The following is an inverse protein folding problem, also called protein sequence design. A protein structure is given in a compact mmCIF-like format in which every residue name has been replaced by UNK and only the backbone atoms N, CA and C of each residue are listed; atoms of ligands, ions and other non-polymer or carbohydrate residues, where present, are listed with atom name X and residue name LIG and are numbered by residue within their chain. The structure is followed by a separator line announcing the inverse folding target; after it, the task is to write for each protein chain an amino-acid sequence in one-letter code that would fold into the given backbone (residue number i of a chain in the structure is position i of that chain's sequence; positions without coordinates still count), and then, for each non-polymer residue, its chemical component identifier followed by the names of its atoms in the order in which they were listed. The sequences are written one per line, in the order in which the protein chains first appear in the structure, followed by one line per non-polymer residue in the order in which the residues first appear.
data_IF_281269222356
#
_entry.id   IF_281269222356
#
_cell.length_a   1.000
_cell.length_b   1.000
_cell.length_c   1.000
_cell.angle_alpha   90.00
_cell.angle_beta   90.00
_cell.angle_gamma   90.00
#
_symmetry.space_group_name_H-M   'P 1'
#
loop_
_entity.id
_entity.type
_entity.pdbx_description
1 polymer ?
#
# COMPACT_ATOMS: atom_id res chain seq x y z
N UNK A 1 7.46 -51.96 -17.72
CA UNK A 1 7.38 -52.18 -19.26
C UNK A 1 7.31 -50.69 -19.95
N UNK A 2 8.49 -50.75 -19.96
CA UNK A 2 9.37 -49.93 -21.76
C UNK A 2 9.05 -49.81 -22.74
N UNK A 3 9.35 -48.48 -23.23
CA UNK A 3 9.93 -47.68 -24.52
C UNK A 3 9.66 -46.53 -24.48
N UNK A 4 10.64 -45.46 -24.71
CA UNK A 4 11.47 -45.03 -24.71
C UNK A 4 11.11 -44.63 -26.75
N UNK A 5 11.52 -43.46 -26.68
CA UNK A 5 11.99 -43.19 -28.39
C UNK A 5 12.61 -41.78 -28.70
N UNK A 6 13.47 -41.58 -29.05
CA UNK A 6 14.74 -40.44 -28.66
C UNK A 6 14.75 -39.86 -30.67
N UNK A 7 15.36 -38.74 -30.63
CA UNK A 7 15.65 -37.75 -31.49
C UNK A 7 15.01 -37.48 -32.63
N UNK A 8 15.15 -36.39 -32.97
CA UNK A 8 16.23 -35.51 -34.22
C UNK A 8 16.35 -34.52 -34.16
N UNK A 9 18.52 -33.78 -34.09
CA UNK A 9 18.29 -32.50 -33.82
C UNK A 9 18.15 -32.50 -35.59
N UNK A 10 18.47 -30.59 -36.14
CA UNK A 10 18.70 -30.34 -37.27
C UNK A 10 19.22 -29.30 -37.12
N UNK A 11 20.45 -28.93 -37.41
CA UNK A 11 21.44 -27.53 -37.53
C UNK A 11 20.97 -27.57 -39.48
N UNK A 12 20.83 -26.32 -39.31
CA UNK A 12 21.62 -25.83 -40.70
C UNK A 12 21.98 -24.24 -40.96
N UNK A 13 23.15 -24.59 -40.86
CA UNK A 13 24.24 -23.12 -41.43
C UNK A 13 23.86 -22.55 -42.23
N UNK A 14 24.35 -21.17 -42.74
CA UNK A 14 25.27 -20.64 -43.89
C UNK A 14 24.31 -19.65 -44.45
N UNK A 15 24.73 -18.59 -44.57
CA UNK A 15 25.82 -17.81 -45.30
C UNK A 15 25.53 -15.96 -45.83
N UNK A 16 27.03 -15.63 -45.10
CA UNK A 16 27.50 -14.24 -45.25
C UNK A 16 28.15 -13.69 -46.79
N UNK A 17 27.56 -12.43 -47.25
CA UNK A 17 27.56 -12.12 -48.62
C UNK A 17 28.62 -10.86 -47.52
N UNK A 18 29.12 -10.53 -48.18
CA UNK A 18 30.61 -9.06 -48.09
C UNK A 18 30.15 -8.74 -49.20
N UNK A 19 30.29 -7.05 -49.49
CA UNK A 19 30.07 -6.95 -50.65
C UNK A 19 31.24 -5.49 -50.32
N UNK A 20 32.55 -5.51 -50.41
CA UNK A 20 33.37 -4.00 -50.37
C UNK A 20 33.75 -3.40 -52.12
N UNK A 21 33.21 -1.98 -52.00
CA UNK A 21 34.00 -1.37 -53.32
C UNK A 21 34.38 -0.22 -52.33
N UNK A 22 35.21 0.11 -52.61
CA UNK A 22 36.53 1.18 -52.70
C UNK A 22 36.51 1.80 -54.03
N UNK A 23 36.52 3.16 -54.00
CA UNK A 23 36.69 3.93 -54.95
C UNK A 23 37.44 5.51 -54.96
N UNK A 24 39.10 5.23 -54.52
CA UNK A 24 38.89 7.26 -55.03
C UNK A 24 39.31 7.75 -55.63
N UNK A 25 39.14 9.23 -56.09
CA UNK A 25 39.26 9.83 -57.07
C UNK A 25 39.22 11.32 -56.28
N UNK A 26 40.51 12.05 -56.88
CA UNK A 26 40.79 13.61 -55.93
C UNK A 26 40.15 14.60 -57.28
N UNK A 27 40.47 15.51 -56.98
CA UNK A 27 40.16 17.22 -57.20
C UNK A 27 39.60 18.01 -57.17
N UNK A 28 39.75 19.58 -56.47
CA UNK A 28 40.06 20.77 -56.45
C UNK A 28 38.55 21.39 -57.32
N UNK A 29 38.52 22.32 -56.03
CA UNK A 29 38.32 23.95 -56.64
C UNK A 29 37.04 24.30 -56.88
N UNK A 30 36.28 25.46 -56.06
CA UNK A 30 36.03 26.78 -56.43
C UNK A 30 34.68 26.66 -55.60
N UNK A 31 34.53 27.84 -54.66
CA UNK A 31 33.01 29.04 -54.55
C UNK A 31 32.30 29.03 -54.94
N UNK A 32 30.88 29.43 -55.14
CA UNK A 32 30.04 30.27 -54.98
C UNK A 32 29.22 29.74 -53.61
N UNK A 33 28.33 31.07 -52.97
CA UNK A 33 27.28 31.01 -52.11
C UNK A 33 25.97 30.91 -53.00
N UNK A 34 25.00 30.22 -52.03
CA UNK A 34 23.72 30.52 -51.75
C UNK A 34 23.24 29.48 -50.94
N UNK A 35 22.59 29.81 -49.77
CA UNK A 35 20.90 30.17 -49.06
C UNK A 35 20.69 28.45 -48.68
N UNK A 36 20.29 28.18 -47.56
CA UNK A 36 20.39 27.53 -46.71
C UNK A 36 18.49 26.77 -46.75
N UNK A 37 18.62 25.64 -46.26
CA UNK A 37 17.69 24.94 -45.67
C UNK A 37 18.10 24.13 -44.57
N UNK A 38 17.94 23.83 -43.59
CA UNK A 38 18.37 23.60 -42.34
C UNK A 38 16.80 22.65 -42.05
N UNK A 39 17.32 21.52 -42.37
CA UNK A 39 16.31 20.81 -41.90
C UNK A 39 16.34 20.91 -40.48
N UNK A 40 15.17 21.56 -39.26
CA UNK A 40 15.21 21.31 -37.94
C UNK A 40 15.15 19.60 -37.85
N UNK A 41 15.63 19.28 -37.22
CA UNK A 41 15.95 17.93 -36.22
C UNK A 41 14.28 18.45 -35.13
N UNK A 42 13.60 17.93 -35.22
CA UNK A 42 12.37 18.26 -34.05
C UNK A 42 12.72 17.03 -33.15
N UNK A 43 13.28 18.29 -32.09
CA UNK A 43 13.50 17.20 -30.40
C UNK A 43 12.21 17.75 -30.41
N UNK A 44 11.68 16.60 -29.77
CA UNK A 44 10.31 16.24 -29.11
C UNK A 44 10.59 17.19 -28.21
N UNK A 45 10.05 18.44 -27.65
CA UNK A 45 10.11 19.06 -26.37
C UNK A 45 8.93 18.96 -25.94
N UNK A 46 8.75 17.52 -25.29
CA UNK A 46 7.35 17.23 -24.18
C UNK A 46 7.76 17.02 -22.64
N UNK A 47 8.30 18.00 -22.06
CA UNK A 47 8.90 18.30 -20.70
C UNK A 47 8.45 19.42 -19.91
N UNK A 48 7.96 20.36 -20.81
CA UNK A 48 7.85 21.80 -20.30
C UNK A 48 6.44 22.19 -19.69
N UNK A 49 5.43 21.58 -20.07
CA UNK A 49 3.87 22.08 -20.06
C UNK A 49 3.00 21.64 -18.83
N UNK A 50 3.81 20.80 -17.64
CA UNK A 50 2.91 20.30 -16.71
C UNK A 50 3.47 21.71 -15.16
N UNK A 51 4.05 21.92 -15.59
CA UNK A 51 4.28 22.77 -14.09
C UNK A 51 3.54 24.09 -14.50
N UNK A 52 2.62 24.21 -13.64
CA UNK A 52 1.90 24.71 -13.00
C UNK A 52 0.11 24.93 -13.73
N UNK A 53 0.10 23.66 -14.35
CA UNK A 53 -1.58 23.22 -14.60
C UNK A 53 -1.85 22.85 -13.51
N UNK A 54 -3.28 22.88 -13.11
CA UNK A 54 -4.04 22.52 -11.98
C UNK A 54 -4.43 21.08 -12.49
N UNK A 55 -4.18 19.87 -11.74
CA UNK A 55 -4.74 18.38 -12.31
C UNK A 55 -5.80 17.94 -11.89
N UNK A 56 -6.49 17.43 -12.44
CA UNK A 56 -7.77 16.71 -12.28
C UNK A 56 -7.37 15.56 -11.51
N UNK A 57 -7.70 15.23 -10.50
CA UNK A 57 -7.34 14.05 -9.64
C UNK A 57 -9.16 13.02 -9.38
N UNK A 58 -8.75 12.14 -9.67
CA UNK A 58 -9.84 11.17 -9.37
C UNK A 58 -9.47 10.05 -7.85
N UNK A 59 -10.53 10.43 -6.78
CA UNK A 59 -9.92 8.79 -5.81
C UNK A 59 -11.19 8.24 -5.88
N UNK A 60 -11.00 6.69 -5.85
CA UNK A 60 -11.91 5.87 -5.88
C UNK A 60 -11.92 4.90 -5.10
N UNK A 61 -12.76 4.83 -4.16
CA UNK A 61 -12.98 4.08 -2.72
C UNK A 61 -13.55 2.89 -3.19
N UNK A 62 -13.34 1.59 -2.62
CA UNK A 62 -14.04 0.51 -2.27
C UNK A 62 -15.44 1.21 -1.80
N UNK A 63 -15.60 1.13 -0.53
CA UNK A 63 -15.97 1.77 0.88
C UNK A 63 -16.72 3.05 0.83
N UNK A 64 -16.97 3.34 2.05
CA UNK A 64 -17.49 4.85 1.93
C UNK A 64 -16.44 5.45 2.85
N UNK A 65 -16.30 6.99 2.18
CA UNK A 65 -15.22 7.64 3.07
C UNK A 65 -15.60 8.48 4.72
N UNK A 66 -16.40 7.64 5.29
CA UNK A 66 -16.99 7.52 6.61
C UNK A 66 -17.15 6.30 7.05
N UNK A 67 -16.21 5.47 6.84
CA UNK A 67 -15.93 4.17 7.53
C UNK A 67 -15.12 3.91 8.96
N UNK A 68 -14.87 5.14 9.19
CA UNK A 68 -14.08 5.06 10.56
C UNK A 68 -12.73 3.73 10.25
N UNK A 69 -12.08 3.73 9.18
CA UNK A 69 -11.26 2.85 8.60
C UNK A 69 -10.30 3.36 7.05
N UNK A 70 -9.96 2.37 6.79
CA UNK A 70 -8.48 2.60 5.13
C UNK A 70 -9.73 3.52 4.60
N UNK A 71 -10.72 3.56 3.76
CA UNK A 71 -11.35 4.53 2.66
C UNK A 71 -11.66 5.68 3.91
N UNK A 72 -12.05 6.11 5.02
CA UNK A 72 -11.47 7.29 5.56
C UNK A 72 -10.31 7.80 5.75
N UNK A 73 -9.36 6.99 5.94
CA UNK A 73 -7.61 7.37 5.91
C UNK A 73 -7.48 7.89 4.83
N UNK A 74 -7.55 7.34 3.81
CA UNK A 74 -6.91 7.93 2.51
C UNK A 74 -7.72 9.50 2.05
N UNK A 75 -9.32 9.07 2.15
CA UNK A 75 -9.87 10.53 1.95
C UNK A 75 -9.65 11.88 2.91
N UNK A 76 -9.35 11.28 3.98
CA UNK A 76 -8.62 12.67 4.94
C UNK A 76 -7.23 13.27 4.60
N UNK A 77 -6.27 11.92 4.18
CA UNK A 77 -4.74 12.53 4.08
C UNK A 77 -5.10 12.94 2.39
N UNK A 78 -5.90 12.46 1.36
CA UNK A 78 -6.03 13.30 0.07
C UNK A 78 -6.85 14.89 0.12
N UNK A 79 -8.10 14.53 0.96
CA UNK A 79 -8.44 15.89 1.22
C UNK A 79 -7.78 17.36 1.72
N UNK A 80 -6.94 16.55 2.70
CA UNK A 80 -6.42 17.52 3.27
C UNK A 80 -4.84 18.27 2.76
N UNK A 81 -4.47 17.40 2.05
CA UNK A 81 -3.22 18.29 0.90
C UNK A 81 -4.15 18.74 -0.04
N UNK A 82 -5.71 18.46 -0.38
CA UNK A 82 -6.30 19.44 -2.06
C UNK A 82 -6.72 20.74 -1.16
N UNK A 83 -7.13 20.59 0.27
CA UNK A 83 -7.52 21.82 0.86
C UNK A 83 -6.34 22.92 0.92
N UNK A 84 -5.05 22.00 1.58
CA UNK A 84 -3.82 22.63 1.27
C UNK A 84 -3.39 23.42 -0.12
N UNK A 85 -3.86 23.08 -1.04
CA UNK A 85 -3.11 22.74 -2.38
C UNK A 85 -4.25 23.23 -3.47
N UNK A 86 -5.15 24.25 -2.98
CA UNK A 86 -6.70 24.05 -4.01
C UNK A 86 -6.41 24.70 -5.56
N UNK A 87 -4.98 25.55 -5.74
CA UNK A 87 -4.25 25.70 -7.20
C UNK A 87 -3.50 24.91 -8.10
N UNK A 88 -3.26 23.48 -7.14
CA UNK A 88 -2.62 22.48 -7.62
C UNK A 88 -3.40 21.29 -8.14
N UNK A 89 -4.40 20.56 -6.99
CA UNK A 89 -5.51 19.62 -7.94
C UNK A 89 -6.66 19.74 -7.33
N UNK A 90 -7.77 19.35 -8.25
CA UNK A 90 -8.88 19.58 -8.66
C UNK A 90 -9.34 18.01 -8.09
N UNK A 91 -9.79 17.67 -6.67
CA UNK A 91 -10.15 16.70 -6.48
C UNK A 91 -11.59 15.77 -6.44
N UNK A 92 -12.10 14.52 -6.95
CA UNK A 92 -13.18 14.14 -7.05
C UNK A 92 -13.27 12.79 -6.45
N UNK A 93 -13.94 12.77 -5.68
CA UNK A 93 -13.92 11.40 -4.76
C UNK A 93 -15.56 10.25 -5.60
N UNK A 94 -15.62 9.39 -5.44
CA UNK A 94 -16.39 8.08 -5.99
C UNK A 94 -16.12 7.18 -4.83
N UNK A 95 -17.09 6.56 -4.18
CA UNK A 95 -17.06 5.88 -3.12
C UNK A 95 -18.18 4.82 -3.71
N UNK A 96 -17.62 3.24 -2.68
CA UNK A 96 -18.45 2.08 -3.10
C UNK A 96 -18.36 1.48 -4.35
N UNK A 97 -17.31 1.79 -5.37
CA UNK A 97 -16.47 0.75 -6.54
C UNK A 97 -15.85 -0.63 -6.13
N UNK A 98 -16.84 -1.57 -5.18
CA UNK A 98 -16.42 -2.80 -4.88
C UNK A 98 -15.91 -3.65 -5.75
N UNK A 99 -17.31 -4.02 -6.37
CA UNK A 99 -17.18 -4.89 -7.40
C UNK A 99 -15.96 -4.53 -8.62
N UNK A 100 -15.46 -5.70 -9.11
CA UNK A 100 -14.62 -5.68 -10.21
C UNK A 100 -14.88 -5.03 -11.44
N UNK A 101 -16.45 -5.77 -11.82
CA UNK A 101 -16.99 -5.41 -12.51
C UNK A 101 -17.34 -4.04 -13.30
N UNK A 102 -17.42 -3.30 -12.12
CA UNK A 102 -17.52 -1.90 -11.90
C UNK A 102 -16.65 -0.94 -11.63
N UNK A 103 -15.52 -1.38 -11.16
CA UNK A 103 -14.08 -0.65 -11.04
C UNK A 103 -13.80 -0.44 -12.76
N UNK A 104 -13.39 -1.43 -13.86
CA UNK A 104 -13.08 -0.88 -15.17
C UNK A 104 -13.57 0.19 -15.74
N UNK A 105 -15.21 0.37 -15.85
CA UNK A 105 -15.90 1.36 -16.43
C UNK A 105 -15.24 2.27 -15.34
N UNK A 106 -15.37 2.41 -13.85
CA UNK A 106 -14.83 3.60 -13.56
C UNK A 106 -14.09 4.33 -13.69
N UNK A 107 -12.88 3.84 -13.74
CA UNK A 107 -11.26 4.01 -14.31
C UNK A 107 -11.47 4.79 -16.00
N UNK A 108 -12.33 3.87 -16.78
CA UNK A 108 -12.24 4.24 -17.63
C UNK A 108 -12.45 5.62 -18.17
N UNK A 109 -14.21 6.04 -17.27
CA UNK A 109 -14.72 6.65 -17.35
C UNK A 109 -13.70 8.17 -16.76
N UNK A 110 -13.44 8.63 -16.06
CA UNK A 110 -12.12 9.50 -15.67
C UNK A 110 -10.99 9.69 -16.14
N UNK A 111 -10.70 8.88 -17.21
CA UNK A 111 -10.04 8.42 -18.07
C UNK A 111 -10.22 9.28 -19.36
N UNK A 112 -11.17 8.76 -19.90
CA UNK A 112 -11.95 9.34 -20.73
C UNK A 112 -12.11 11.03 -20.75
N UNK A 113 -13.12 11.46 -19.51
CA UNK A 113 -13.13 12.46 -19.27
C UNK A 113 -11.58 13.57 -19.43
N UNK A 114 -10.80 13.10 -19.59
CA UNK A 114 -9.58 13.36 -18.81
C UNK A 114 -8.64 14.15 -17.91
N UNK A 115 -8.94 13.26 -16.76
CA UNK A 115 -8.24 13.46 -15.59
C UNK A 115 -6.99 12.96 -15.26
N UNK A 116 -5.83 13.51 -15.05
CA UNK A 116 -4.63 13.36 -14.74
C UNK A 116 -3.97 12.55 -13.94
N UNK A 117 -4.65 12.36 -12.89
CA UNK A 117 -4.38 11.08 -11.77
C UNK A 117 -5.55 10.30 -11.50
N UNK A 118 -5.87 9.09 -11.29
CA UNK A 118 -6.50 8.32 -11.03
C UNK A 118 -6.37 7.37 -9.78
N UNK A 119 -6.23 7.32 -8.25
CA UNK A 119 -5.97 6.56 -7.36
C UNK A 119 -7.30 5.72 -7.39
N UNK A 120 -6.98 4.41 -7.39
CA UNK A 120 -7.91 3.16 -6.66
C UNK A 120 -7.30 2.83 -5.33
N UNK A 121 -8.10 2.64 -4.28
CA UNK A 121 -7.82 2.56 -3.37
C UNK A 121 -8.13 0.96 -3.35
N UNK A 122 -7.18 0.25 -3.19
CA UNK A 122 -7.37 -1.12 -2.68
C UNK A 122 -6.74 -2.36 -3.51
N UNK A 123 -6.60 -3.22 -3.55
CA UNK A 123 -5.87 -4.31 -3.51
C UNK A 123 -6.85 -4.87 -4.94
N UNK A 124 -8.40 -4.97 -5.05
CA UNK A 124 -8.85 -5.14 -6.18
C UNK A 124 -9.19 -4.61 -7.30
N UNK A 125 -8.64 -3.55 -7.21
CA UNK A 125 -8.36 -2.02 -8.33
C UNK A 125 -6.74 -2.66 -9.10
N UNK A 126 -6.30 -3.35 -8.70
CA UNK A 126 -4.79 -4.16 -9.41
C UNK A 126 -5.34 -4.62 -10.97
N UNK A 127 -5.84 -5.69 -11.38
CA UNK A 127 -5.93 -5.82 -12.47
C UNK A 127 -6.77 -5.01 -13.21
N UNK A 128 -7.96 -4.04 -12.99
CA UNK A 128 -8.75 -3.31 -13.46
C UNK A 128 -7.07 -2.21 -14.24
N UNK A 129 -6.59 -1.46 -12.99
CA UNK A 129 -5.52 -0.81 -13.44
C UNK A 129 -4.43 -0.76 -14.66
N UNK A 130 -3.84 -1.77 -14.44
CA UNK A 130 -2.96 -2.79 -15.00
C UNK A 130 -3.65 -2.14 -16.72
N UNK A 131 -4.70 -2.69 -17.05
CA UNK A 131 -5.75 -3.14 -17.78
C UNK A 131 -5.54 -2.06 -18.64
N UNK A 132 -6.35 -0.98 -18.05
CA UNK A 132 -6.76 0.73 -18.32
C UNK A 132 -5.50 1.38 -18.37
N UNK A 133 -4.87 1.29 -17.76
CA UNK A 133 -3.53 1.86 -17.63
C UNK A 133 -2.70 1.84 -18.83
N UNK A 134 -3.21 0.47 -20.00
CA UNK A 134 -1.86 0.20 -20.79
C UNK A 134 -2.56 0.71 -21.94
N UNK A 135 -3.98 1.53 -21.77
CA UNK A 135 -4.86 2.25 -23.02
C UNK A 135 -5.16 3.80 -22.60
N UNK A 136 -4.14 4.06 -21.86
CA UNK A 136 -4.30 5.45 -21.28
C UNK A 136 -2.93 5.93 -21.08
N UNK A 137 -1.56 5.90 -21.56
CA UNK A 137 -0.53 6.24 -20.97
C UNK A 137 -0.41 7.38 -20.81
N UNK A 138 -1.09 8.73 -20.49
CA UNK A 138 -0.68 9.54 -20.15
C UNK A 138 -1.47 10.48 -19.11
N UNK A 139 -2.06 9.37 -18.82
CA UNK A 139 -2.70 9.18 -17.41
C UNK A 139 -2.08 8.15 -16.41
N UNK A 140 -1.77 9.40 -14.84
CA UNK A 140 -1.05 8.54 -14.16
C UNK A 140 -2.32 7.69 -13.17
N UNK A 141 -1.77 6.38 -12.92
CA UNK A 141 -2.57 5.39 -12.04
C UNK A 141 -1.87 5.24 -10.78
N UNK A 142 -2.57 5.26 -9.53
CA UNK A 142 -1.84 5.37 -8.46
C UNK A 142 -2.77 3.59 -8.14
N UNK A 143 -2.05 2.29 -7.58
CA UNK A 143 -3.12 1.49 -7.18
C UNK A 143 -1.83 1.67 -5.48
N UNK A 144 -3.25 1.15 -4.81
CA UNK A 144 -3.06 1.03 -3.35
C UNK A 144 -3.22 -1.04 -3.07
N UNK A 145 -2.34 -1.24 -2.60
CA UNK A 145 -1.97 -2.85 -1.61
C UNK A 145 -1.78 -3.44 -3.11
N UNK A 146 -1.26 -3.20 -3.83
CA UNK A 146 -0.83 -4.12 -5.31
C UNK A 146 0.52 -4.57 -4.77
N UNK A 147 0.57 -5.34 -6.39
CA UNK A 147 1.74 -5.51 -6.86
C UNK A 147 2.29 -5.77 -8.48
N UNK A 148 1.09 -5.43 -8.67
CA UNK A 148 1.92 -4.96 -10.52
C UNK A 148 1.77 -3.47 -10.99
N UNK A 149 2.37 -3.26 -12.04
CA UNK A 149 2.52 -1.77 -12.02
C UNK A 149 3.29 -1.59 -13.62
N UNK A 150 2.64 -0.31 -14.34
CA UNK A 150 3.61 0.17 -15.34
C UNK A 150 4.08 1.60 -14.84
N UNK A 151 4.69 2.00 -16.08
CA UNK A 151 5.52 3.08 -16.21
C UNK A 151 4.23 4.38 -15.71
N UNK A 152 3.14 4.64 -16.31
CA UNK A 152 2.40 5.05 -15.59
C UNK A 152 1.65 4.60 -14.49
N UNK A 153 2.31 4.02 -14.07
CA UNK A 153 0.88 3.31 -12.65
C UNK A 153 2.19 2.89 -11.73
N UNK A 154 1.97 3.46 -10.17
CA UNK A 154 2.39 3.50 -9.37
C UNK A 154 1.94 2.71 -8.23
N UNK A 155 2.46 1.67 -7.18
CA UNK A 155 1.81 1.07 -6.35
C UNK A 155 1.76 1.99 -4.81
N UNK A 156 0.90 2.19 -4.10
CA UNK A 156 1.02 3.25 -2.62
C UNK A 156 0.56 1.75 -1.47
N UNK A 157 1.41 1.55 -0.31
CA UNK A 157 0.84 0.72 0.20
C UNK A 157 1.43 1.02 1.85
N UNK A 158 1.55 -0.06 2.49
CA UNK A 158 1.80 0.15 3.89
C UNK A 158 2.17 -0.53 4.45
N UNK A 159 3.58 -0.36 5.35
CA UNK A 159 4.46 -1.25 6.13
C UNK A 159 4.10 -1.76 7.09
N UNK A 160 2.83 -2.41 7.24
CA UNK A 160 2.27 -2.61 8.34
C UNK A 160 2.30 -4.20 9.93
N UNK A 161 3.67 -3.99 8.85
CA UNK A 161 4.45 -5.52 9.71
C UNK A 161 5.23 -4.43 10.82
N UNK A 162 5.47 -3.12 10.84
CA UNK A 162 6.05 -2.31 12.17
C UNK A 162 4.83 -2.35 12.74
N UNK A 163 3.56 -1.98 12.37
CA UNK A 163 2.44 -0.97 13.16
C UNK A 163 2.38 -2.81 13.47
N UNK A 164 1.94 -3.78 13.29
CA UNK A 164 1.75 -5.34 13.96
C UNK A 164 2.90 -5.64 15.20
N UNK A 165 4.06 -5.32 14.44
CA UNK A 165 5.40 -5.59 15.53
C UNK A 165 5.05 -4.55 16.81
N UNK A 166 5.13 -3.76 16.96
CA UNK A 166 4.33 -2.72 17.97
C UNK A 166 3.12 -3.14 18.78
N UNK A 167 2.15 -4.12 17.62
CA UNK A 167 0.66 -4.47 18.06
C UNK A 167 0.95 -5.55 18.88
N UNK A 168 1.91 -6.58 18.44
CA UNK A 168 1.92 -7.71 19.34
C UNK A 168 3.30 -7.38 20.26
N UNK A 169 3.70 -6.30 20.52
CA UNK A 169 4.38 -6.02 21.46
C UNK A 169 3.31 -5.79 22.80
N UNK A 170 2.75 -4.57 22.48
CA UNK A 170 1.51 -4.51 23.43
C UNK A 170 0.32 -5.68 24.13
N UNK A 171 0.02 -6.16 23.06
CA UNK A 171 -0.67 -7.36 23.62
C UNK A 171 -0.19 -8.34 24.06
N UNK A 172 1.12 -8.35 24.12
CA UNK A 172 2.01 -9.42 25.05
C UNK A 172 2.23 -8.92 26.64
N UNK A 173 2.41 -7.30 26.77
CA UNK A 173 3.05 -6.83 28.12
C UNK A 173 1.30 -6.51 28.44
N UNK A 174 -0.04 -6.64 27.78
CA UNK A 174 -0.88 -6.04 28.83
C UNK A 174 -1.95 -7.48 28.57
N UNK A 175 -1.29 -8.67 27.97
CA UNK A 175 -2.28 -10.11 28.27
C UNK A 175 -1.94 -10.60 29.96
N UNK A 176 -3.04 -11.05 30.54
CA UNK A 176 -3.29 -11.80 31.64
C UNK A 176 -3.17 -13.19 31.72
N UNK A 177 -3.55 -13.57 30.73
CA UNK A 177 -3.33 -15.00 30.19
C UNK A 177 -2.50 -15.75 29.85
N UNK A 178 -1.40 -14.85 29.40
CA UNK A 178 -0.52 -15.09 27.95
C UNK A 178 -0.78 -16.16 26.70
N UNK A 179 -2.41 -15.59 26.23
CA UNK A 179 -3.17 -16.02 25.10
C UNK A 179 -3.46 -14.64 24.43
N UNK A 180 -2.92 -13.95 22.89
CA UNK A 180 -3.22 -13.15 22.59
C UNK A 180 -4.42 -13.46 21.34
N UNK A 181 -4.60 -12.41 20.19
CA UNK A 181 -5.31 -13.21 19.15
C UNK A 181 -5.25 -12.03 18.34
N UNK A 182 -5.10 -11.90 16.71
CA UNK A 182 -5.44 -11.55 15.72
C UNK A 182 -6.38 -12.08 14.64
N UNK A 183 -7.34 -11.25 13.97
CA UNK A 183 -7.93 -10.97 13.53
C UNK A 183 -8.08 -10.44 12.13
N UNK A 184 -7.70 -10.92 10.74
CA UNK A 184 -7.75 -10.48 9.49
C UNK A 184 -9.05 -10.48 8.45
N UNK A 185 -8.99 -9.60 7.41
CA UNK A 185 -10.06 -9.52 6.79
C UNK A 185 -10.12 -10.67 5.54
N UNK A 186 -8.63 -10.44 5.41
CA UNK A 186 -8.37 -11.30 4.11
C UNK A 186 -7.06 -11.87 3.97
N UNK A 187 -7.11 -12.97 3.55
CA UNK A 187 -5.44 -13.49 3.31
C UNK A 187 -4.69 -12.59 2.28
N UNK A 188 -4.65 -11.33 2.26
CA UNK A 188 -3.68 -10.60 1.70
C UNK A 188 -2.06 -10.13 1.88
N UNK A 189 -1.73 -9.71 1.33
CA UNK A 189 0.16 -9.58 1.30
C UNK A 189 0.37 -8.51 2.67
N UNK A 190 -0.12 -7.40 2.59
CA UNK A 190 0.01 -6.72 3.80
C UNK A 190 -1.11 -6.79 5.08
N UNK A 191 -1.48 -7.90 5.48
CA UNK A 191 -2.51 -8.41 5.95
C UNK A 191 -1.99 -10.17 7.03
N UNK A 192 -1.11 -10.02 5.93
CA UNK A 192 0.02 -11.11 6.17
C UNK A 192 1.12 -10.67 7.08
N UNK A 193 1.65 -9.79 6.61
CA UNK A 193 2.86 -8.96 6.52
C UNK A 193 2.92 -8.30 8.01
N UNK A 194 1.44 -8.09 8.16
CA UNK A 194 0.96 -7.35 9.96
C UNK A 194 1.15 -8.26 10.79
N UNK A 195 0.39 -9.43 10.49
CA UNK A 195 0.41 -10.21 11.29
C UNK A 195 1.52 -10.88 11.63
N UNK A 196 2.38 -11.58 10.46
CA UNK A 196 3.60 -11.80 11.20
C UNK A 196 4.50 -10.33 11.87
N UNK A 197 4.29 -9.81 11.56
CA UNK A 197 4.57 -8.51 12.47
C UNK A 197 4.50 -8.72 14.16
N UNK A 198 3.11 -9.11 14.10
CA UNK A 198 2.07 -9.30 15.41
C UNK A 198 2.90 -10.12 16.03
N UNK A 199 2.89 -11.16 15.33
CA UNK A 199 4.00 -12.36 16.29
C UNK A 199 5.47 -12.30 16.33
N UNK A 200 5.87 -11.45 15.64
CA UNK A 200 7.35 -11.25 15.83
C UNK A 200 7.64 -10.53 17.18
N UNK A 201 7.00 -9.51 17.10
CA UNK A 201 6.31 -8.50 18.11
C UNK A 201 6.05 -8.85 19.11
N UNK A 202 5.16 -9.92 19.58
CA UNK A 202 4.58 -10.51 20.83
C UNK A 202 5.49 -11.51 21.37
N UNK A 203 6.09 -12.15 20.40
CA UNK A 203 7.26 -13.22 20.58
C UNK A 203 8.63 -12.97 21.48
N UNK A 204 9.07 -11.66 20.77
CA UNK A 204 10.13 -10.85 21.17
C UNK A 204 10.01 -10.20 23.04
N UNK A 205 8.97 -10.02 23.73
CA UNK A 205 8.21 -9.79 24.79
C UNK A 205 8.30 -11.50 25.46
N UNK A 206 7.48 -12.10 25.19
CA UNK A 206 7.56 -13.80 25.36
C UNK A 206 7.07 -14.91 24.34
N UNK A 207 8.34 -15.57 24.53
CA UNK A 207 8.69 -16.38 23.30
C UNK A 207 7.78 -17.67 23.21
N UNK A 208 7.31 -17.99 24.66
CA UNK A 208 6.13 -19.02 24.85
C UNK A 208 4.41 -18.89 24.75
N UNK A 209 3.94 -17.11 24.07
CA UNK A 209 3.06 -16.91 24.11
C UNK A 209 2.01 -17.98 22.90
N UNK A 210 0.81 -17.63 23.35
CA UNK A 210 -0.10 -18.53 22.74
C UNK A 210 -0.76 -17.60 22.17
N UNK A 211 -0.35 -17.58 20.52
CA UNK A 211 -1.26 -16.58 19.18
C UNK A 211 -2.23 -17.29 18.81
N UNK A 212 -3.84 -17.20 19.01
CA UNK A 212 -4.74 -17.23 17.88
C UNK A 212 -4.66 -16.58 16.16
N UNK A 213 -5.14 -17.05 15.08
CA UNK A 213 -4.74 -16.36 14.31
C UNK A 213 -5.94 -16.75 13.53
N UNK A 214 -7.08 -16.16 13.13
CA UNK A 214 -8.38 -15.95 11.73
C UNK A 214 -8.42 -14.97 10.92
N UNK A 215 -9.00 -15.42 9.75
CA UNK A 215 -9.07 -14.60 9.00
C UNK A 215 -10.64 -14.46 8.26
N UNK A 216 -11.86 -13.65 8.16
CA UNK A 216 -12.93 -13.55 8.01
C UNK A 216 -13.24 -14.21 6.72
N UNK A 217 -12.22 -13.86 5.44
CA UNK A 217 -12.73 -14.05 4.03
C UNK A 217 -13.30 -12.88 3.58
N UNK A 218 -13.50 -11.83 4.48
CA UNK A 218 -14.33 -10.48 3.95
C UNK A 218 -13.99 -9.33 4.78
N UNK A 219 -13.84 -7.95 4.31
CA UNK A 219 -13.25 -6.95 4.76
C UNK A 219 -14.30 -6.13 5.27
N UNK A 220 -15.25 -6.72 5.36
CA UNK A 220 -16.97 -6.20 5.92
C UNK A 220 -17.89 -6.38 7.26
N UNK A 221 -17.28 -7.86 7.02
CA UNK A 221 -18.52 -8.76 8.09
C UNK A 221 -17.62 -8.67 9.30
N UNK A 222 -18.50 -7.96 9.84
CA UNK A 222 -18.78 -7.40 11.25
C UNK A 222 -19.20 -8.33 11.91
N UNK A 223 -19.82 -8.87 11.95
CA UNK A 223 -21.04 -9.98 12.67
C UNK A 223 -19.99 -11.93 13.06
N UNK A 224 -19.31 -12.04 11.57
CA UNK A 224 -18.60 -12.94 11.91
C UNK A 224 -17.52 -13.28 12.60
N UNK A 225 -16.54 -11.47 12.19
CA UNK A 225 -15.49 -11.15 13.31
C UNK A 225 -15.87 -10.95 14.64
N UNK A 226 -16.94 -10.25 15.08
CA UNK A 226 -17.44 -10.46 16.57
C UNK A 226 -17.58 -11.65 17.02
N UNK A 227 -18.09 -13.09 16.15
CA UNK A 227 -18.59 -14.42 16.40
C UNK A 227 -16.96 -14.85 17.04
N UNK A 228 -15.65 -14.97 16.10
CA UNK A 228 -14.71 -15.35 16.14
C UNK A 228 -13.98 -14.66 17.27
N UNK A 229 -13.87 -13.46 17.66
CA UNK A 229 -13.15 -12.83 18.50
C UNK A 229 -13.95 -13.24 20.05
N UNK A 230 -15.35 -13.33 19.95
CA UNK A 230 -16.09 -14.03 20.89
C UNK A 230 -15.70 -15.19 21.40
N UNK A 231 -15.35 -16.17 20.03
CA UNK A 231 -15.05 -18.00 20.80
C UNK A 231 -13.60 -17.65 20.84
N UNK A 232 -12.54 -16.43 20.67
CA UNK A 232 -11.45 -16.41 21.17
C UNK A 232 -11.07 -15.61 22.76
N UNK A 233 -11.73 -15.28 22.55
CA UNK A 233 -11.87 -14.21 24.47
C UNK A 233 -12.58 -16.01 25.30
N UNK A 234 -13.69 -16.42 24.59
CA UNK A 234 -13.89 -17.22 25.64
C UNK A 234 -13.13 -18.52 25.15
N UNK A 235 -12.16 -19.26 24.74
CA UNK A 235 -11.05 -19.71 24.48
C UNK A 235 -9.85 -19.56 25.85
N UNK A 236 -9.70 -18.01 26.38
CA UNK A 236 -8.96 -17.54 26.84
C UNK A 236 -8.05 -16.71 26.28
N UNK A 237 -8.43 -15.86 25.14
CA UNK A 237 -7.57 -14.96 24.68
C UNK A 237 -7.89 -13.52 25.67
N UNK A 238 -7.25 -12.65 25.69
CA UNK A 238 -8.21 -11.29 26.63
C UNK A 238 -6.99 -10.34 26.25
N UNK A 239 -6.50 -10.23 24.63
CA UNK A 239 -6.48 -9.24 24.12
C UNK A 239 -6.42 -9.58 22.15
N UNK A 240 -6.54 -8.92 21.64
CA UNK A 240 -7.23 -9.29 20.00
C UNK A 240 -6.64 -7.80 19.10
N UNK A 241 -5.72 -8.07 18.44
CA UNK A 241 -5.63 -6.88 17.36
C UNK A 241 -6.39 -7.26 16.03
N UNK A 242 -6.96 -6.27 15.54
CA UNK A 242 -7.80 -6.72 13.89
C UNK A 242 -7.11 -5.88 12.92
N UNK A 243 -6.71 -6.50 11.56
CA UNK A 243 -6.75 -5.85 10.76
C UNK A 243 -7.35 -6.08 9.35
N UNK A 244 -8.34 -4.96 9.10
CA UNK A 244 -9.21 -4.86 8.27
C UNK A 244 -10.66 -4.09 8.71
N UNK A 245 -11.49 -3.72 7.59
CA UNK A 245 -12.20 -2.34 7.69
C UNK A 245 -13.48 -2.65 8.87
N UNK A 246 -14.47 -3.10 8.19
CA UNK A 246 -15.60 -3.23 9.08
C UNK A 246 -15.49 -4.43 9.96
N UNK A 247 -14.79 -5.19 10.14
CA UNK A 247 -14.34 -6.45 10.82
C UNK A 247 -13.49 -5.73 12.32
N UNK A 248 -12.90 -5.03 12.02
CA UNK A 248 -12.45 -3.77 13.46
C UNK A 248 -13.83 -3.30 14.49
N UNK A 249 -14.76 -3.07 13.89
CA UNK A 249 -16.32 -2.80 14.72
C UNK A 249 -16.62 -4.18 15.43
N UNK A 250 -16.87 -5.11 14.94
CA UNK A 250 -17.12 -6.63 15.09
C UNK A 250 -15.91 -6.67 16.38
N UNK A 251 -14.90 -6.92 16.03
CA UNK A 251 -14.21 -7.02 17.37
C UNK A 251 -13.80 -6.13 18.32
N UNK A 252 -14.21 -4.76 18.24
CA UNK A 252 -14.47 -3.53 19.08
C UNK A 252 -15.70 -3.97 20.05
N UNK A 253 -16.63 -4.60 19.43
CA UNK A 253 -18.10 -4.60 19.85
C UNK A 253 -17.80 -6.04 21.08
N UNK A 254 -17.23 -7.07 20.13
CA UNK A 254 -16.61 -8.44 20.98
C UNK A 254 -16.09 -7.81 22.48
N UNK A 255 -14.57 -7.22 22.31
CA UNK A 255 -13.90 -6.70 23.10
C UNK A 255 -14.81 -6.24 24.38
N UNK A 256 -16.26 -5.54 24.30
CA UNK A 256 -17.14 -4.59 25.07
C UNK A 256 -17.90 -5.65 25.69
N UNK A 257 -18.11 -6.21 24.99
CA UNK A 257 -19.11 -7.40 25.65
C UNK A 257 -18.64 -8.39 26.86
N UNK A 258 -17.05 -8.85 26.30
CA UNK A 258 -16.47 -9.42 27.09
C UNK A 258 -15.19 -8.71 28.27
N UNK A 259 -15.35 -7.26 27.87
CA UNK A 259 -14.68 -7.05 28.98
C UNK A 259 -13.14 -6.90 28.84
N UNK A 260 -12.78 -7.44 27.78
CA UNK A 260 -11.84 -7.48 27.32
C UNK A 260 -10.91 -6.48 26.81
N UNK A 261 -9.47 -6.64 26.41
CA UNK A 261 -8.74 -5.65 25.44
C UNK A 261 -8.80 -6.02 24.04
N UNK A 262 -8.95 -5.14 22.82
CA UNK A 262 -8.50 -5.00 21.91
C UNK A 262 -7.44 -3.92 21.13
N UNK A 263 -7.02 -4.05 20.08
CA UNK A 263 -5.93 -3.25 19.94
C UNK A 263 -6.47 -2.74 17.73
N UNK A 264 -6.86 -1.60 17.64
CA UNK A 264 -7.35 -1.08 16.35
C UNK A 264 -6.45 -0.96 15.64
N UNK A 265 -6.80 -0.54 14.20
CA UNK A 265 -5.98 -0.75 13.11
C UNK A 265 -6.74 0.68 12.37
N UNK A 266 -5.57 1.41 11.38
CA UNK A 266 -5.94 2.31 10.75
C UNK A 266 -6.53 3.67 10.61
N UNK A 267 -6.73 4.05 12.32
CA UNK A 267 -7.25 4.89 12.41
C UNK A 267 -7.37 4.94 14.65
N UNK A 268 -7.16 5.52 15.41
CA UNK A 268 -7.39 5.48 16.37
C UNK A 268 -9.17 5.19 16.80
N UNK A 269 -9.53 3.82 17.43
CA UNK A 269 -10.67 3.50 17.65
C UNK A 269 -10.82 3.64 18.99
N UNK A 270 -10.17 4.26 20.12
CA UNK A 270 -10.44 4.17 20.89
C UNK A 270 -11.61 4.80 21.47
N UNK A 271 -12.46 6.03 20.65
CA UNK A 271 -13.75 5.94 20.96
C UNK A 271 -15.16 5.44 20.91
N UNK A 272 -15.00 4.10 19.78
CA UNK A 272 -15.95 3.12 19.98
C UNK A 272 -16.37 2.30 21.35
N UNK A 273 -14.73 2.25 21.87
CA UNK A 273 -14.94 1.52 23.71
C UNK A 273 -13.71 1.78 24.00
N UNK A 274 -14.49 3.01 24.92
CA UNK A 274 -13.01 3.49 25.55
C UNK A 274 -12.03 2.58 26.84
N UNK A 275 -12.90 2.05 27.29
CA UNK A 275 -12.70 1.08 27.92
C UNK A 275 -11.79 -0.55 27.55
N UNK A 276 -11.93 -0.41 26.55
CA UNK A 276 -11.30 -1.99 25.59
C UNK A 276 -10.03 -1.56 24.24
N UNK A 277 -10.96 -0.63 24.11
CA UNK A 277 -9.55 -0.23 22.92
C UNK A 277 -7.94 0.31 23.66
N UNK A 278 -7.27 -0.64 23.84
CA UNK A 278 -6.10 -0.33 24.06
C UNK A 278 -4.96 0.75 23.77
N UNK A 279 -4.67 0.98 21.70
CA UNK A 279 -4.21 1.37 21.05
C UNK A 279 -4.55 1.26 19.74
N UNK A 280 -3.47 1.05 18.50
CA UNK A 280 -3.77 0.73 17.57
C UNK A 280 -3.19 1.66 16.32
N UNK A 281 -2.56 0.93 15.16
CA UNK A 281 -2.03 1.55 13.98
C UNK A 281 -2.66 2.87 13.76
N UNK A 282 -2.20 3.72 13.24
CA UNK A 282 -2.48 4.70 12.71
C UNK A 282 -1.96 5.12 10.95
N UNK A 283 -2.70 5.37 10.38
CA UNK A 283 -1.95 5.30 8.75
C UNK A 283 -2.21 6.68 8.42
N UNK A 284 -1.45 7.81 8.05
CA UNK A 284 -1.17 9.17 7.65
C UNK A 284 -0.82 9.26 6.44
N UNK A 285 -1.75 8.96 5.34
CA UNK A 285 -1.37 8.66 3.93
C UNK A 285 -0.97 10.22 2.94
N UNK A 286 -1.27 11.33 3.99
CA UNK A 286 -1.05 12.31 3.49
C UNK A 286 0.97 12.45 3.68
N UNK A 287 1.69 11.65 4.28
CA UNK A 287 3.21 11.52 4.19
C UNK A 287 3.30 11.08 2.97
N UNK A 288 3.07 10.55 1.93
CA UNK A 288 3.03 9.83 0.77
C UNK A 288 2.81 10.89 -0.71
N UNK A 289 1.02 11.45 -0.17
CA UNK A 289 0.60 12.23 -1.72
C UNK A 289 1.26 13.19 -1.98
N UNK A 290 2.05 13.95 -1.40
CA UNK A 290 2.72 15.22 -1.17
C UNK A 290 3.80 14.64 -2.57
N UNK A 291 4.36 13.94 -2.04
CA UNK A 291 5.74 13.17 -3.12
C UNK A 291 5.18 12.73 -4.31
N UNK A 292 4.07 11.97 -4.16
CA UNK A 292 2.75 11.22 -5.83
C UNK A 292 3.24 12.64 -6.40
N UNK A 293 2.27 14.15 -6.01
CA UNK A 293 2.30 14.96 -6.82
C UNK A 293 3.43 15.86 -6.97
N UNK A 294 4.22 15.95 -6.28
CA UNK A 294 5.37 16.05 -6.48
C UNK A 294 6.58 15.83 -7.95
N UNK A 295 5.93 14.15 -7.50
CA UNK A 295 6.94 13.85 -8.64
C UNK A 295 6.29 13.41 -10.33
N UNK A 296 5.06 13.89 -9.94
CA UNK A 296 4.14 13.91 -11.22
C UNK A 296 4.84 15.38 -11.75
N UNK A 297 4.79 15.98 -10.94
CA UNK A 297 4.86 17.84 -11.10
C UNK A 297 6.55 17.95 -11.82
N UNK A 298 7.09 17.33 -11.47
CA UNK A 298 8.87 17.09 -11.96
C UNK A 298 8.97 16.22 -13.04
N UNK A 299 8.12 15.57 -13.43
CA UNK A 299 8.39 14.69 -14.58
C UNK A 299 9.23 13.14 -13.74
N UNK A 300 9.36 12.91 -12.74
CA UNK A 300 10.25 11.93 -11.41
C UNK A 300 9.09 11.30 -11.24
N UNK A 301 8.16 10.81 -12.11
CA UNK A 301 6.81 9.82 -11.21
C UNK A 301 7.52 7.83 -11.23
N UNK A 302 7.23 7.38 -9.92
CA UNK A 302 8.06 5.80 -9.91
C UNK A 302 6.77 4.95 -10.38
N UNK A 303 6.40 5.44 -11.62
CA UNK A 303 5.69 4.13 -12.08
C UNK A 303 6.32 2.51 -12.31
N UNK A 304 7.17 1.82 -12.79
CA UNK A 304 7.67 0.99 -12.70
C UNK A 304 9.26 1.05 -12.22
N UNK A 305 8.91 1.42 -10.79
CA UNK A 305 10.10 1.78 -9.83
C UNK A 305 10.70 0.07 -9.22
N UNK A 306 11.97 -0.13 -9.65
CA UNK A 306 13.31 -0.70 -8.88
C UNK A 306 12.42 -1.62 -8.02
N UNK A 307 12.52 -0.08 -6.70
CA UNK A 307 12.08 0.36 -5.55
C UNK A 307 10.48 0.14 -5.49
N UNK A 308 9.76 -1.04 -4.94
CA UNK A 308 7.95 -1.16 -5.22
C UNK A 308 7.61 -0.39 -4.14
N UNK A 309 8.98 -0.40 -3.03
CA UNK A 309 7.92 0.60 -1.66
C UNK A 309 8.38 1.45 -1.83
N UNK A 310 8.43 3.01 -2.66
CA UNK A 310 8.94 4.00 -2.83
C UNK A 310 7.66 5.10 -2.34
N UNK A 311 6.70 4.57 -2.39
CA UNK A 311 5.25 5.22 -2.13
C UNK A 311 4.47 4.36 -1.01
N UNK A 312 5.56 3.86 -0.34
CA UNK A 312 4.83 3.49 0.78
C UNK A 312 4.92 4.11 2.37
N UNK A 313 4.03 4.38 3.05
CA UNK A 313 3.37 4.30 4.25
C UNK A 313 4.29 3.44 5.18
N UNK A 314 5.17 4.12 6.14
CA UNK A 314 6.36 3.56 7.12
C UNK A 314 6.27 4.33 8.76
N UNK A 315 6.94 3.79 9.27
CA UNK A 315 7.36 3.96 10.93
C UNK A 315 8.44 5.60 10.43
N UNK A 316 9.42 5.31 9.33
CA UNK A 316 10.35 6.25 9.25
C UNK A 316 10.32 7.52 8.76
N UNK A 317 9.05 7.26 7.60
CA UNK A 317 8.55 8.61 7.01
C UNK A 317 7.32 9.38 7.88
N UNK A 318 6.60 8.57 8.95
CA UNK A 318 5.88 8.92 9.74
C UNK A 318 4.45 9.26 9.44
N UNK A 319 4.11 8.11 7.97
CA UNK A 319 3.14 7.74 7.38
C UNK A 319 2.16 6.73 8.26
N UNK A 320 2.68 6.04 8.97
CA UNK A 320 2.74 4.84 9.85
C UNK A 320 2.77 5.38 11.09
N UNK A 321 1.76 5.20 12.03
CA UNK A 321 1.85 5.55 13.65
C UNK A 321 1.13 4.80 14.51
N UNK A 322 1.46 4.85 15.84
CA UNK A 322 0.39 4.47 16.79
C UNK A 322 -0.34 5.16 17.48
N UNK A 323 -1.54 4.59 17.98
CA UNK A 323 -2.15 5.49 18.75
C UNK A 323 -2.16 5.73 20.14
N UNK A 324 -2.13 6.64 21.15
CA UNK A 324 -1.90 7.24 22.40
C UNK A 324 -2.52 5.76 23.01
N UNK A 325 -1.45 5.34 24.12
CA UNK A 325 -1.66 3.93 24.56
C UNK A 325 -2.98 4.34 26.32
N UNK A 326 -4.35 3.40 25.93
CA UNK A 326 -5.54 3.51 26.50
C UNK A 326 -5.33 2.40 27.54
N UNK A 327 -4.74 2.44 28.89
CA UNK A 327 -5.15 1.51 29.86
C UNK A 327 -6.17 1.82 30.96
N UNK A 328 -7.15 1.87 30.80
CA UNK A 328 -8.56 2.07 31.48
C UNK A 328 -8.25 0.89 32.92
N UNK A 329 -7.64 -0.19 32.62
CA UNK A 329 -7.73 -1.21 33.84
C UNK A 329 -6.62 -1.52 34.47
N UNK A 330 -5.45 -0.79 34.01
CA UNK A 330 -3.97 -0.78 34.73
C UNK A 330 -3.44 -1.67 34.55
N UNK A 331 -3.21 -2.37 33.58
CA UNK A 331 -2.65 -3.89 33.11
C UNK A 331 -1.17 -3.48 32.92
N UNK A 332 -0.78 -2.15 32.17
CA UNK A 332 0.57 -1.90 31.84
C UNK A 332 0.93 -1.24 32.84
N UNK A 333 2.18 -1.65 33.34
CA UNK A 333 3.50 -0.42 33.85
C UNK A 333 3.59 0.67 33.49
N UNK A 334 4.34 1.31 34.15
CA UNK A 334 5.61 2.52 33.62
C UNK A 334 6.28 1.67 32.49
N UNK A 335 7.19 0.72 33.13
CA UNK A 335 8.22 0.34 32.46
C UNK A 335 7.43 -0.46 31.03
N UNK A 336 6.62 -0.84 31.14
CA UNK A 336 6.06 -1.67 29.91
C UNK A 336 5.26 -0.35 29.17
N UNK A 337 4.71 0.58 29.91
CA UNK A 337 4.63 1.72 28.21
C UNK A 337 5.82 1.93 28.14
N UNK A 338 7.18 2.71 29.15
CA UNK A 338 8.82 2.87 28.17
C UNK A 338 9.28 1.58 27.00
N UNK A 339 9.03 0.13 27.16
CA UNK A 339 9.39 -0.43 26.47
C UNK A 339 8.79 -0.24 25.19
N UNK A 340 6.99 -0.23 24.92
CA UNK A 340 6.63 0.65 24.00
C UNK A 340 6.86 1.63 22.77
N UNK A 341 7.20 2.49 23.72
CA UNK A 341 7.41 3.88 23.32
C UNK A 341 9.42 3.33 22.73
N UNK A 342 10.31 2.76 23.15
CA UNK A 342 11.43 2.04 23.02
C UNK A 342 11.24 1.31 21.80
N UNK A 343 10.06 0.38 21.91
CA UNK A 343 10.40 -0.14 20.67
C UNK A 343 10.12 0.66 19.28
N UNK A 344 8.58 1.42 19.74
CA UNK A 344 8.76 1.85 18.30
C UNK A 344 9.71 2.91 17.53
N UNK A 345 10.20 3.20 18.94
CA UNK A 345 11.83 4.43 18.15
C UNK A 345 12.51 3.79 17.16
N UNK A 346 12.44 2.36 18.15
CA UNK A 346 13.94 1.50 17.21
C UNK A 346 13.09 0.78 15.68
N UNK A 347 11.70 0.58 15.65
CA UNK A 347 11.22 0.73 14.37
C UNK A 347 11.07 2.16 13.70
N UNK A 348 11.31 2.79 13.82
CA UNK A 348 11.38 4.22 13.22
C UNK A 348 12.96 4.50 12.83
N UNK A 349 13.84 3.96 13.40
CA UNK A 349 14.73 4.23 13.27
C UNK A 349 15.70 3.00 12.19
N UNK A 350 14.85 1.61 12.12
CA UNK A 350 15.39 1.03 11.73
C UNK A 350 16.02 -0.04 12.40
N UNK A 351 16.38 0.21 13.46
CA UNK A 351 17.00 -1.14 14.51
C UNK A 351 16.11 -2.22 14.72
N UNK A 352 15.22 -2.17 14.63
CA UNK A 352 14.10 -3.78 14.31
C UNK A 352 14.10 -3.66 13.32
N UNK A 353 14.63 -5.14 12.36
CA UNK A 353 14.44 -5.12 10.82
C UNK A 353 14.24 -6.55 10.70
N UNK A 354 14.33 -7.05 9.71
CA UNK A 354 14.62 -8.58 9.36
C UNK A 354 13.82 -9.56 10.20
N UNK A 355 12.53 -9.47 10.53
CA UNK A 355 11.97 -10.13 11.80
C UNK A 355 10.45 -11.14 10.74
N UNK A 356 10.51 -10.44 9.50
CA UNK A 356 9.34 -11.62 8.60
C UNK A 356 10.29 -12.24 7.90
N UNK A 357 9.61 -13.79 8.30
CA UNK A 357 9.83 -14.58 7.45
C UNK A 357 10.40 -14.50 5.88
N UNK A 358 11.15 -15.11 5.55
CA UNK A 358 11.84 -15.10 4.13
C UNK A 358 10.66 -15.33 2.97
N UNK A 359 9.27 -16.20 3.30
CA UNK A 359 8.56 -16.22 2.34
C UNK A 359 7.10 -15.32 2.42
N UNK A 360 7.36 -14.08 3.51
CA UNK A 360 6.42 -13.27 3.57
C UNK A 360 6.88 -11.53 3.39
N UNK A 361 8.27 -11.72 2.90
CA UNK A 361 9.15 -10.67 2.77
C UNK A 361 8.89 -9.65 1.40
#
# INVERSE_FOLDING_TARGET
MKKGLKWMAGLLTLAMVVGSFAGCGSSSSKETAATGESAAATTVESTAETAGKKLKVALILPGKKDDVSFNQAMYEGMKKYADANPDKIDLNVTENVYEVADIEPALMDFADQGYDVIFGHGFQFMEPIVKVGAQYPDTYFLLGTGYKSLDNTAIYDVELEAGGYEMGVIAALATQTNKIGVIGGADASEIKRGHEGFKAGAKSINPDIEIQEVYTGDWTDTAGAKEAAIGMYDAGVDVIWHSGDGIGLGVVQAAAEKDMYCLGNVADQKTLAENNVLSGVVYQWDAIIANVFDDINNGTFKGRAEDDRYYWINAENDGLGIADINDPKGWLTDDDKQVIADTWSKLQSGEIKDYLPEDIQ
#
